data_IF_137232629455
#
_entry.id   IF_137232629455
#
_cell.length_a   1.000
_cell.length_b   1.000
_cell.length_c   1.000
_cell.angle_alpha   90.00
_cell.angle_beta   90.00
_cell.angle_gamma   90.00
#
_symmetry.space_group_name_H-M   'P 1'
#
loop_
_entity.id
_entity.type
_entity.pdbx_description
1 polymer ?
#
# COMPACT_ATOMS: atom_id res chain seq x y z
N UNK A 1 20.03 -7.15 1.26
CA UNK A 1 19.10 -7.34 0.09
C UNK A 1 18.03 -8.47 0.35
N UNK A 2 16.91 -8.16 0.49
CA UNK A 2 15.83 -8.80 0.64
C UNK A 2 15.07 -9.30 -0.76
N UNK A 3 15.93 -10.24 -0.82
CA UNK A 3 15.22 -11.26 -2.02
C UNK A 3 13.84 -11.81 -1.72
N UNK A 4 12.85 -11.45 -2.33
CA UNK A 4 11.20 -11.12 -3.11
C UNK A 4 11.31 -12.37 -3.87
N UNK A 5 11.73 -13.46 -4.13
CA UNK A 5 11.74 -14.17 -5.53
C UNK A 5 10.48 -14.45 -6.10
N UNK A 6 9.38 -14.22 -5.44
CA UNK A 6 7.96 -14.32 -5.25
C UNK A 6 7.31 -12.38 -6.59
N UNK A 7 8.03 -12.13 -7.02
CA UNK A 7 7.61 -10.59 -7.66
C UNK A 7 7.79 -10.75 -8.73
N UNK A 8 9.05 -11.54 -9.16
CA UNK A 8 9.59 -11.64 -11.05
C UNK A 8 8.67 -12.49 -11.52
N UNK A 9 8.10 -13.38 -11.20
CA UNK A 9 7.00 -14.21 -12.22
C UNK A 9 5.50 -13.54 -12.64
N UNK A 10 5.55 -12.31 -12.22
CA UNK A 10 3.98 -11.45 -12.93
C UNK A 10 4.36 -10.35 -13.35
N UNK A 11 4.71 -10.58 -15.01
CA UNK A 11 4.87 -9.42 -15.85
C UNK A 11 4.57 -8.36 -15.97
N UNK A 12 3.27 -8.40 -15.22
CA UNK A 12 2.29 -7.18 -15.11
C UNK A 12 2.34 -6.52 -14.02
N UNK A 13 3.37 -6.66 -12.95
CA UNK A 13 3.63 -6.08 -11.27
C UNK A 13 4.23 -4.49 -12.04
N UNK A 14 5.41 -5.14 -12.91
CA UNK A 14 6.57 -3.44 -12.98
C UNK A 14 5.17 -2.39 -13.31
N UNK A 15 4.32 -3.04 -14.39
CA UNK A 15 3.15 -1.83 -15.03
C UNK A 15 2.10 -1.52 -13.45
N UNK A 16 1.86 -2.06 -12.78
CA UNK A 16 1.01 -1.88 -11.70
C UNK A 16 1.69 -1.36 -10.99
N UNK A 17 2.92 -1.45 -10.56
CA UNK A 17 3.66 -0.76 -9.37
C UNK A 17 4.16 1.10 -9.83
N UNK A 18 4.30 0.65 -11.45
CA UNK A 18 4.61 2.22 -12.10
C UNK A 18 3.25 3.03 -12.08
N UNK A 19 2.10 2.65 -12.03
CA UNK A 19 0.67 2.86 -12.29
C UNK A 19 0.37 3.90 -10.77
N UNK A 20 0.57 2.49 -9.54
CA UNK A 20 0.25 2.51 -8.43
C UNK A 20 1.04 4.01 -7.99
N UNK A 21 2.55 3.99 -8.06
CA UNK A 21 3.48 5.16 -8.25
C UNK A 21 2.91 6.54 -8.57
N UNK A 22 2.28 6.47 -9.76
CA UNK A 22 1.71 8.14 -10.33
C UNK A 22 0.58 7.98 -9.75
N UNK A 23 -0.39 7.60 -9.23
CA UNK A 23 -1.73 7.32 -8.45
C UNK A 23 -0.95 7.98 -6.63
N UNK A 24 -0.23 7.35 -6.28
CA UNK A 24 0.27 7.91 -4.85
C UNK A 24 1.07 9.33 -5.32
N UNK A 25 1.32 9.80 -6.48
CA UNK A 25 2.42 11.29 -6.80
C UNK A 25 1.17 12.09 -6.77
N UNK A 26 -0.10 11.80 -7.67
CA UNK A 26 -0.96 12.43 -8.29
C UNK A 26 -2.11 12.72 -6.67
N UNK A 27 -2.49 12.03 -5.76
CA UNK A 27 -2.61 11.96 -4.41
C UNK A 27 -1.66 12.55 -3.37
N UNK A 28 -1.00 13.06 -4.18
CA UNK A 28 0.46 13.93 -3.35
C UNK A 28 0.88 13.46 -2.49
N UNK A 29 1.62 12.28 -2.46
CA UNK A 29 2.45 11.36 -1.30
C UNK A 29 4.18 12.35 -1.78
N UNK A 30 4.36 12.56 -0.52
CA UNK A 30 5.77 12.43 -0.76
C UNK A 30 6.73 11.50 -1.05
N UNK A 31 7.87 11.78 -1.93
CA UNK A 31 9.09 10.87 -2.13
C UNK A 31 9.30 10.29 -0.46
N UNK A 32 9.73 9.52 -0.10
CA UNK A 32 10.16 8.77 1.04
C UNK A 32 9.81 7.12 1.43
N UNK A 33 9.69 6.82 2.79
CA UNK A 33 9.34 5.68 3.23
C UNK A 33 8.01 5.14 2.85
N UNK A 34 7.26 5.91 3.25
CA UNK A 34 5.60 6.25 3.04
C UNK A 34 5.07 5.76 1.56
N UNK A 35 5.69 5.96 0.45
CA UNK A 35 5.77 5.81 -0.74
C UNK A 35 6.39 4.20 -0.91
N UNK A 36 7.25 4.29 -0.71
CA UNK A 36 8.26 2.74 -0.56
C UNK A 36 7.08 1.76 0.04
N UNK A 37 6.73 2.03 1.21
CA UNK A 37 5.93 1.13 2.15
C UNK A 37 4.10 0.89 1.02
N UNK A 38 4.23 2.00 0.62
CA UNK A 38 2.51 1.85 -0.07
C UNK A 38 2.76 0.89 -1.77
N UNK A 39 4.29 1.09 -2.26
CA UNK A 39 4.12 0.18 -3.59
C UNK A 39 4.56 -1.12 -2.74
N UNK A 40 5.45 -1.68 -1.92
CA UNK A 40 5.44 -2.83 -1.06
C UNK A 40 4.09 -3.15 -0.91
N UNK A 41 2.96 -2.50 -0.64
CA UNK A 41 1.51 -2.88 -0.35
C UNK A 41 1.04 -3.42 -1.04
N UNK A 42 0.98 -2.42 -2.61
CA UNK A 42 0.50 -3.00 -4.16
C UNK A 42 0.65 -4.08 -4.11
N UNK A 43 2.23 -4.61 -4.13
CA UNK A 43 3.26 -5.71 -4.49
C UNK A 43 2.45 -7.21 -3.66
N UNK A 44 1.81 -6.51 -2.92
CA UNK A 44 1.61 -8.06 -1.57
C UNK A 44 -0.07 -8.14 -1.80
N UNK A 45 -0.85 -7.47 -2.07
CA UNK A 45 -2.39 -6.55 -1.86
C UNK A 45 -2.53 -5.53 -3.58
N UNK A 46 -2.54 -6.34 -4.65
CA UNK A 46 -2.74 -5.27 -5.59
C UNK A 46 -4.41 -4.13 -5.51
N UNK A 47 -4.24 -3.08 -6.11
CA UNK A 47 -5.55 -2.69 -6.28
C UNK A 47 -5.78 -2.18 -4.87
N UNK A 48 -5.45 -2.36 -3.33
CA UNK A 48 -5.59 -1.96 -2.29
C UNK A 48 -6.20 -0.40 -2.02
N UNK A 49 -5.46 0.29 -2.32
CA UNK A 49 -6.14 1.70 -2.24
C UNK A 49 -6.96 2.42 -3.02
N UNK A 50 -7.54 1.51 -4.01
CA UNK A 50 -8.72 1.62 -5.25
C UNK A 50 -9.75 0.81 -4.05
N UNK A 51 -9.83 0.27 -2.83
CA UNK A 51 -10.97 -0.26 -2.41
C UNK A 51 -11.89 1.17 -1.81
N UNK A 52 -13.15 0.77 -1.96
CA UNK A 52 -13.89 2.33 -1.32
C UNK A 52 -13.51 2.90 -0.70
N UNK A 53 -13.45 2.12 0.63
CA UNK A 53 -12.92 2.46 2.28
C UNK A 53 -11.31 2.97 2.31
N UNK A 54 -10.80 2.52 1.56
CA UNK A 54 -9.33 2.55 1.80
C UNK A 54 -9.22 4.34 0.90
N UNK A 55 -9.96 4.73 -0.43
CA UNK A 55 -9.61 5.78 -1.45
C UNK A 55 -10.78 6.52 -0.61
N UNK A 56 -11.79 6.72 0.10
CA UNK A 56 -12.46 7.53 1.08
C UNK A 56 -11.87 7.92 2.49
N UNK A 57 -10.94 6.92 2.65
CA UNK A 57 -9.80 7.21 3.78
C UNK A 57 -9.11 8.41 3.56
N UNK A 58 -7.93 7.96 2.66
CA UNK A 58 -7.16 8.51 1.73
C UNK A 58 -7.16 9.80 1.23
N UNK A 59 -8.43 10.04 0.30
CA UNK A 59 -9.37 12.00 0.31
C UNK A 59 -9.25 12.40 1.29
N UNK A 60 -9.98 11.80 2.75
CA UNK A 60 -10.40 12.43 3.90
C UNK A 60 -9.49 13.93 4.37
N UNK A 61 -10.14 15.12 3.85
CA UNK A 61 -9.06 16.22 3.75
C UNK A 61 -8.98 16.26 5.25
N UNK A 62 -7.55 17.03 5.74
CA UNK A 62 -7.11 17.43 7.10
C UNK A 62 -5.85 17.19 7.59
N UNK A 63 -5.40 15.95 6.99
CA UNK A 63 -3.94 15.56 7.31
C UNK A 63 -2.95 15.08 6.06
N UNK A 64 -1.48 15.32 6.03
CA UNK A 64 -0.84 14.89 5.25
C UNK A 64 -1.23 12.90 5.09
N UNK A 65 -1.87 12.93 3.35
CA UNK A 65 -1.50 11.33 3.12
C UNK A 65 -0.67 10.29 3.43
N UNK A 66 0.57 10.95 4.10
CA UNK A 66 1.44 10.05 4.55
C UNK A 66 1.15 9.91 6.03
N UNK A 67 0.63 10.61 7.03
CA UNK A 67 0.01 10.33 8.18
C UNK A 67 -0.90 9.25 8.05
N UNK A 68 -1.77 9.98 7.33
CA UNK A 68 -3.61 8.80 7.04
C UNK A 68 -2.85 7.52 6.25
N UNK A 69 -1.79 7.06 5.43
CA UNK A 69 -1.68 6.09 4.83
C UNK A 69 -1.14 5.52 5.90
N UNK A 70 -0.27 5.47 7.01
CA UNK A 70 0.44 5.46 8.16
C UNK A 70 -0.61 4.87 8.94
N UNK A 71 -1.87 5.16 9.26
CA UNK A 71 -2.70 4.79 10.29
C UNK A 71 -3.48 3.39 9.63
N UNK A 72 -4.16 3.76 8.54
CA UNK A 72 -4.13 2.93 7.64
C UNK A 72 -3.42 1.19 7.62
N UNK A 73 -2.48 1.88 7.56
CA UNK A 73 -0.92 0.50 7.76
C UNK A 73 -1.23 0.36 8.89
N UNK A 74 -1.35 0.67 10.14
CA UNK A 74 -1.58 0.56 11.76
C UNK A 74 -2.51 -0.68 11.69
N UNK A 75 -3.61 -0.14 11.33
CA UNK A 75 -5.04 -0.77 11.24
C UNK A 75 -4.84 -2.29 10.08
N UNK A 76 -4.52 -2.00 9.19
CA UNK A 76 -4.05 -3.41 8.27
C UNK A 76 -3.79 -4.48 8.75
N UNK A 77 -2.16 -3.61 9.26
CA UNK A 77 -1.24 -4.74 10.02
C UNK A 77 -1.90 -5.37 11.06
N UNK A 78 -2.47 -4.58 11.93
CA UNK A 78 -3.43 -5.49 13.04
C UNK A 78 -3.95 -6.21 12.70
N UNK A 79 -4.76 -6.06 11.67
CA UNK A 79 -6.02 -7.64 10.81
C UNK A 79 -4.82 -7.90 10.50
N UNK A 80 -3.36 -8.17 9.77
CA UNK A 80 -2.64 -9.27 9.03
C UNK A 80 -2.04 -10.08 10.08
N UNK A 81 -1.78 -9.42 11.31
CA UNK A 81 -0.84 -10.01 12.38
C UNK A 81 -2.39 -10.88 12.99
N UNK A 82 -3.40 -10.54 13.21
CA UNK A 82 -4.83 -11.51 13.90
C UNK A 82 -4.60 -12.05 12.69
N UNK A 83 -4.44 -12.25 11.63
CA UNK A 83 -4.99 -13.80 10.66
C UNK A 83 -3.69 -13.97 10.69
N UNK A 84 -2.68 -13.70 11.08
CA UNK A 84 -1.42 -14.47 11.41
C UNK A 84 -1.08 -15.37 12.72
N UNK A 85 -2.05 -14.72 13.77
CA UNK A 85 -1.89 -15.78 15.39
C UNK A 85 -2.93 -16.30 15.37
N UNK A 86 -4.39 -16.04 14.31
CA UNK A 86 -5.05 -17.22 14.42
C UNK A 86 -4.93 -18.70 12.85
N UNK A 87 -3.59 -19.00 13.59
CA UNK A 87 -3.28 -20.24 13.37
C UNK A 87 -4.35 -21.77 14.68
N UNK A 88 -5.33 -22.24 13.58
CA UNK A 88 -6.52 -23.49 14.19
C UNK A 88 -5.85 -24.83 13.27
#
# INVERSE_FOLDING_TARGET
MRDAPHFSDDPTLLDRLVRAYQDAKHMGFAQGEALDEFLYVEADVPEFYRKPAIAAWLAKPGRPIEERFEDVLAVARHKLIDRAQRGD
#
